data_IF_270949326523
#
_entry.id   IF_270949326523
#
_cell.length_a   1.000
_cell.length_b   1.000
_cell.length_c   1.000
_cell.angle_alpha   90.00
_cell.angle_beta   90.00
_cell.angle_gamma   90.00
#
_symmetry.space_group_name_H-M   'P 1'
#
loop_
_entity.id
_entity.type
_entity.pdbx_description
1 polymer ?
#
# COMPACT_ATOMS: atom_id res chain seq x y z
N UNK A 1 12.45 -19.74 34.58
CA UNK A 1 12.33 -20.41 33.65
C UNK A 1 11.27 -21.42 33.80
N UNK A 2 10.13 -21.22 32.94
CA UNK A 2 8.83 -22.26 33.04
C UNK A 2 9.24 -22.93 32.06
N UNK A 3 8.74 -24.60 32.31
CA UNK A 3 8.64 -25.44 31.71
C UNK A 3 7.32 -26.44 31.35
N UNK A 4 6.37 -26.36 30.56
CA UNK A 4 5.42 -27.17 30.36
C UNK A 4 5.12 -26.94 28.74
N UNK A 5 4.64 -28.02 28.39
CA UNK A 5 3.60 -28.34 27.97
C UNK A 5 2.75 -27.31 26.22
N UNK A 6 2.64 -27.61 25.40
CA UNK A 6 2.05 -28.91 24.55
C UNK A 6 2.32 -29.23 23.28
N UNK A 7 2.56 -30.48 22.70
CA UNK A 7 2.24 -30.92 21.80
C UNK A 7 0.54 -31.04 20.93
N UNK A 8 0.16 -30.34 19.78
CA UNK A 8 -0.67 -30.77 19.43
C UNK A 8 -1.73 -29.17 18.39
N UNK A 9 -1.09 -29.06 17.77
CA UNK A 9 -2.14 -28.65 16.47
C UNK A 9 -1.22 -27.99 15.26
N UNK A 10 -0.97 -29.21 14.40
CA UNK A 10 -1.00 -29.06 13.13
C UNK A 10 -2.37 -29.03 12.37
N UNK A 11 -2.84 -28.07 12.38
CA UNK A 11 -4.11 -28.01 11.18
C UNK A 11 -4.34 -26.32 10.87
N UNK A 12 -3.77 -25.12 10.93
CA UNK A 12 -4.15 -24.51 10.61
C UNK A 12 -3.44 -23.11 10.23
N UNK A 13 -2.34 -23.51 9.87
CA UNK A 13 -1.13 -22.40 8.97
C UNK A 13 -0.62 -22.39 7.94
N UNK A 14 -1.58 -23.46 7.02
CA UNK A 14 -1.43 -23.55 5.84
C UNK A 14 -2.31 -22.65 5.09
N UNK A 15 -3.52 -22.54 5.16
CA UNK A 15 -4.56 -21.76 5.05
C UNK A 15 -4.33 -20.39 5.18
N UNK A 16 -3.90 -19.65 6.12
CA UNK A 16 -3.05 -18.83 7.06
C UNK A 16 -1.43 -18.43 5.57
N UNK A 17 -0.71 -18.84 5.42
CA UNK A 17 0.01 -18.44 4.20
C UNK A 17 -0.30 -17.96 2.97
N UNK A 18 -1.15 -19.45 2.52
CA UNK A 18 -2.04 -19.06 1.25
C UNK A 18 -2.77 -17.49 1.39
N UNK A 19 -2.78 -17.28 1.81
CA UNK A 19 -4.05 -15.78 2.48
C UNK A 19 -2.86 -14.62 2.53
N UNK A 20 -2.12 -15.13 3.27
CA UNK A 20 -0.84 -13.58 3.25
C UNK A 20 -0.08 -13.96 1.85
N UNK A 21 0.08 -15.26 1.33
CA UNK A 21 0.72 -14.66 -0.34
C UNK A 21 -0.20 -13.96 -1.01
N UNK A 22 -1.35 -14.35 -1.19
CA UNK A 22 -2.09 -14.01 -1.95
C UNK A 22 -1.92 -12.29 -1.96
N UNK A 23 -2.03 -11.42 -0.62
CA UNK A 23 -2.69 -10.59 -0.16
C UNK A 23 -1.15 -9.95 -0.70
N UNK A 24 0.01 -10.52 -0.57
CA UNK A 24 1.32 -9.89 -1.00
C UNK A 24 1.31 -10.05 -2.91
N UNK A 25 0.89 -10.93 -3.25
CA UNK A 25 0.82 -11.20 -4.32
C UNK A 25 0.10 -10.06 -4.81
N UNK A 26 -0.97 -9.58 -4.50
CA UNK A 26 -1.98 -8.23 -4.59
C UNK A 26 -1.32 -7.15 -4.62
N UNK A 27 -0.32 -6.93 -3.90
CA UNK A 27 0.37 -5.60 -3.38
C UNK A 27 1.58 -5.35 -4.25
N UNK A 28 2.27 -6.74 -4.67
CA UNK A 28 3.34 -6.43 -5.62
C UNK A 28 2.65 -6.18 -6.90
N UNK A 29 1.78 -6.76 -7.41
CA UNK A 29 0.97 -6.11 -8.45
C UNK A 29 0.42 -4.29 -9.08
N UNK A 30 0.02 -4.62 -7.33
CA UNK A 30 -0.49 -2.67 -7.63
C UNK A 30 1.06 -2.01 -7.64
N UNK A 31 1.69 -1.97 -7.01
CA UNK A 31 3.32 -1.77 -7.07
C UNK A 31 3.95 -1.54 -8.19
N UNK A 32 3.72 -3.06 -8.78
CA UNK A 32 4.75 -2.81 -10.28
C UNK A 32 3.88 -2.13 -10.93
N UNK A 33 2.47 -1.66 -11.54
CA UNK A 33 1.64 -1.04 -12.19
C UNK A 33 1.76 0.60 -11.81
N UNK A 34 1.85 1.30 -10.84
CA UNK A 34 2.20 2.21 -10.21
C UNK A 34 4.07 2.80 -10.77
N UNK A 35 4.94 1.58 -10.98
CA UNK A 35 6.19 1.97 -11.35
C UNK A 35 6.62 2.16 -12.38
N UNK A 36 5.36 1.73 -13.25
CA UNK A 36 5.72 2.15 -14.83
C UNK A 36 5.88 3.70 -15.30
N UNK A 37 4.66 4.06 -14.08
CA UNK A 37 4.34 5.71 -14.29
C UNK A 37 5.27 6.75 -13.68
N UNK A 38 5.13 6.31 -12.36
CA UNK A 38 6.00 7.07 -11.44
C UNK A 38 7.77 6.31 -10.84
N UNK A 39 8.67 6.99 -11.31
CA UNK A 39 10.17 6.42 -10.98
C UNK A 39 10.39 7.51 -9.86
N UNK A 40 10.97 6.62 -9.33
CA UNK A 40 12.30 7.06 -8.33
C UNK A 40 11.66 7.49 -6.75
N UNK A 41 10.10 7.46 -6.77
CA UNK A 41 9.55 7.74 -6.01
C UNK A 41 9.14 6.63 -4.82
N UNK A 42 9.25 5.11 -4.53
CA UNK A 42 9.20 4.14 -4.00
C UNK A 42 8.83 4.19 -2.47
N UNK A 43 9.00 4.90 -1.94
CA UNK A 43 9.20 5.44 -0.32
C UNK A 43 7.85 6.38 -0.04
N UNK A 44 7.76 7.30 -0.81
CA UNK A 44 6.39 7.99 -0.62
C UNK A 44 5.40 7.33 -1.54
N UNK A 45 5.97 6.17 -2.24
CA UNK A 45 4.43 5.35 -2.42
C UNK A 45 4.33 4.30 -1.26
N UNK A 46 5.00 3.27 -0.83
CA UNK A 46 5.04 3.09 0.17
C UNK A 46 4.32 3.20 1.53
N UNK A 47 4.44 4.87 1.71
CA UNK A 47 3.74 5.30 2.56
C UNK A 47 2.57 5.82 2.17
N UNK A 48 2.16 6.36 0.74
CA UNK A 48 0.78 6.46 0.73
C UNK A 48 -0.55 5.18 0.85
N UNK A 49 0.67 4.05 0.40
CA UNK A 49 -0.16 2.77 -0.07
C UNK A 49 -0.92 2.20 1.67
N UNK A 50 0.41 2.18 2.89
CA UNK A 50 0.62 2.12 3.99
C UNK A 50 -0.67 2.65 4.94
N UNK A 51 -1.07 4.36 5.06
CA UNK A 51 -2.01 5.41 4.94
C UNK A 51 -3.39 4.67 4.32
N UNK A 52 -3.52 4.07 3.12
CA UNK A 52 -4.55 4.43 2.44
C UNK A 52 -5.27 2.81 2.88
N UNK A 53 -4.14 1.90 2.98
CA UNK A 53 -4.77 0.26 4.16
C UNK A 53 -4.78 0.72 5.58
N UNK A 54 -4.40 1.61 6.20
CA UNK A 54 -4.79 2.29 7.62
C UNK A 54 -5.85 3.04 7.56
N UNK A 55 -6.82 3.47 6.42
CA UNK A 55 -7.70 4.17 6.75
C UNK A 55 -7.53 5.75 7.24
N UNK A 56 -5.74 6.23 7.14
CA UNK A 56 -5.72 7.35 7.48
C UNK A 56 -5.54 8.11 6.44
N UNK A 57 -5.15 9.93 6.66
CA UNK A 57 -5.00 10.51 5.75
C UNK A 57 -3.89 11.20 5.91
N UNK A 58 -3.26 11.05 4.25
CA UNK A 58 -1.46 11.59 3.92
C UNK A 58 -1.65 13.28 3.23
N UNK A 59 -0.44 13.84 3.65
CA UNK A 59 0.11 15.02 3.14
C UNK A 59 1.48 14.87 2.82
N UNK A 60 1.41 14.75 1.26
CA UNK A 60 2.39 15.38 0.39
C UNK A 60 3.45 16.69 0.30
N UNK A 61 4.17 16.58 0.83
CA UNK A 61 4.71 17.72 0.96
C UNK A 61 6.39 17.54 0.17
N UNK A 62 6.71 19.00 -0.29
CA UNK A 62 8.10 18.54 -1.04
C UNK A 62 7.80 19.52 -2.36
N UNK A 63 8.77 20.15 -3.25
CA UNK A 63 8.51 21.03 -4.20
C UNK A 63 7.82 21.04 -5.33
N UNK A 64 7.51 21.84 -5.99
CA UNK A 64 6.49 21.84 -7.65
C UNK A 64 7.11 20.55 -8.95
N UNK A 65 6.84 20.08 -9.20
CA UNK A 65 7.44 19.41 -10.28
C UNK A 65 7.59 18.03 -10.07
N UNK A 66 7.31 17.64 -8.50
CA UNK A 66 7.56 16.08 -8.37
C UNK A 66 6.87 15.01 -8.73
N UNK A 67 5.44 15.38 -9.86
CA UNK A 67 4.49 14.10 -10.18
C UNK A 67 3.18 14.09 -9.11
N UNK A 68 3.44 14.74 -7.69
CA UNK A 68 2.67 14.51 -6.93
C UNK A 68 1.26 14.45 -7.05
N UNK A 69 0.40 15.35 -7.76
CA UNK A 69 -0.94 14.70 -8.09
C UNK A 69 -1.42 13.50 -9.05
N UNK A 70 -0.34 13.60 -10.36
CA UNK A 70 0.09 12.40 -10.98
C UNK A 70 0.00 10.99 -10.09
N UNK A 71 0.93 10.94 -9.31
CA UNK A 71 0.96 9.86 -8.47
C UNK A 71 -0.35 9.59 -7.66
N UNK A 72 -0.94 10.43 -7.27
CA UNK A 72 -1.88 10.11 -6.53
C UNK A 72 -3.69 9.62 -7.62
N UNK A 73 -3.09 10.57 -8.29
CA UNK A 73 -4.33 10.08 -10.00
C UNK A 73 -4.34 8.46 -10.52
N UNK A 74 -2.77 8.45 -10.73
CA UNK A 74 -2.48 7.35 -10.78
C UNK A 74 -2.60 5.87 -9.91
N UNK A 75 -2.37 6.16 -8.51
CA UNK A 75 -2.78 5.23 -7.38
C UNK A 75 -4.24 5.06 -7.72
N UNK A 76 -5.36 6.00 -7.52
CA UNK A 76 -6.68 6.09 -7.52
C UNK A 76 -6.94 4.97 -9.02
N UNK A 77 -6.32 5.58 -10.09
CA UNK A 77 -6.64 5.15 -11.19
C UNK A 77 -6.31 3.17 -11.47
N UNK A 78 -5.45 2.81 -10.62
CA UNK A 78 -4.68 1.38 -10.52
C UNK A 78 -5.57 0.88 -9.30
N UNK A 79 -6.04 1.52 -8.31
CA UNK A 79 -7.02 0.42 -7.67
C UNK A 79 -8.29 1.07 -7.64
N UNK A 80 -8.94 1.69 -8.18
CA UNK A 80 -10.61 1.79 -8.92
C UNK A 80 -11.03 2.89 -7.81
N UNK A 81 -10.38 3.66 -7.68
CA UNK A 81 -10.73 4.76 -6.40
C UNK A 81 -10.81 5.91 -6.95
N UNK A 82 -11.83 6.87 -6.17
CA UNK A 82 -12.54 8.09 -6.37
C UNK A 82 -11.51 9.14 -6.46
N UNK A 83 -10.86 9.55 -7.08
CA UNK A 83 -10.03 11.00 -7.27
C UNK A 83 -10.61 12.12 -6.99
N UNK A 84 -10.63 12.98 -5.83
CA UNK A 84 -10.99 14.23 -5.86
C UNK A 84 -9.91 15.34 -5.51
N UNK A 85 -9.99 16.57 -6.53
CA UNK A 85 -8.67 17.17 -6.71
C UNK A 85 -9.53 18.76 -6.09
N UNK A 86 -9.48 19.07 -4.59
CA UNK A 86 -10.03 20.53 -3.84
C UNK A 86 -8.75 21.39 -4.00
N UNK A 87 -8.83 22.43 -4.93
CA UNK A 87 -7.86 23.61 -4.71
C UNK A 87 -8.65 24.51 -3.64
N UNK A 88 -8.17 24.94 -2.37
CA UNK A 88 -7.96 25.79 -1.36
C UNK A 88 -7.54 27.34 -2.65
N UNK A 89 -8.63 28.33 -2.95
CA UNK A 89 -8.29 29.60 -3.34
C UNK A 89 -7.78 30.40 -2.42
N UNK A 90 -6.47 31.21 -2.67
CA UNK A 90 -5.60 32.17 -1.43
C UNK A 90 -6.51 32.77 -0.61
#
# INVERSE_FOLDING_TARGET
>A
MPSTDDTVAVSEDGLEKGRIEQIQGGRDKILHEIRKVIVGQDEVLEQVLITLFAGGHCLITGVPGLAKTLLVNTLAEILDLEFKRIQFTP
#
